data_IF_679996519133
#
_entry.id   IF_679996519133
#
_cell.length_a   1.000
_cell.length_b   1.000
_cell.length_c   1.000
_cell.angle_alpha   90.00
_cell.angle_beta   90.00
_cell.angle_gamma   90.00
#
_symmetry.space_group_name_H-M   'P 1'
#
loop_
_entity.id
_entity.type
_entity.pdbx_description
1 polymer ?
#
# COMPACT_ATOMS: atom_id res chain seq x y z
N UNK A 1 -1.11 -11.26 14.23
CA UNK A 1 -0.34 -11.27 12.99
C UNK A 1 0.25 -10.12 12.65
N UNK A 2 1.55 -10.21 12.26
CA UNK A 2 2.70 -9.05 12.18
C UNK A 2 3.09 -9.25 10.76
N UNK A 3 2.40 -8.02 10.14
CA UNK A 3 3.38 -7.25 8.98
C UNK A 3 4.43 -6.69 8.67
N UNK A 4 5.28 -6.39 7.51
CA UNK A 4 6.59 -5.99 7.78
C UNK A 4 6.64 -4.70 6.17
N UNK A 5 7.03 -3.36 6.42
CA UNK A 5 6.92 -2.64 5.34
C UNK A 5 7.82 -2.25 4.90
N UNK A 6 8.62 -2.32 3.95
CA UNK A 6 9.76 -1.97 3.08
C UNK A 6 9.85 -0.72 3.15
N UNK A 7 10.92 0.53 3.69
CA UNK A 7 11.05 1.77 2.97
C UNK A 7 12.56 1.38 2.23
N UNK A 8 12.16 1.11 0.59
CA UNK A 8 13.21 0.60 0.00
C UNK A 8 13.47 1.78 -1.06
N UNK A 9 14.67 2.38 -1.54
CA UNK A 9 14.58 3.01 -2.50
C UNK A 9 14.61 2.82 -3.74
N UNK A 10 14.30 3.21 -5.00
CA UNK A 10 13.91 2.51 -6.31
C UNK A 10 15.46 1.80 -6.74
N UNK A 11 15.47 1.00 -7.53
CA UNK A 11 16.60 0.35 -8.32
C UNK A 11 17.19 0.59 -9.05
N UNK A 12 17.69 0.55 -10.05
CA UNK A 12 18.49 0.77 -11.75
C UNK A 12 18.58 -0.86 -12.42
N UNK A 13 17.77 -1.73 -12.00
CA UNK A 13 18.01 -2.95 -12.44
C UNK A 13 17.47 -3.99 -11.28
N UNK A 14 17.15 -5.15 -12.21
CA UNK A 14 16.42 -6.48 -11.49
C UNK A 14 17.25 -7.02 -10.19
N UNK A 15 18.52 -6.87 -10.83
CA UNK A 15 19.66 -7.62 -9.67
C UNK A 15 19.80 -6.88 -8.86
N UNK A 16 20.04 -5.54 -8.15
CA UNK A 16 20.25 -4.36 -7.49
C UNK A 16 18.59 -4.67 -6.45
N UNK A 17 17.58 -5.02 -7.50
CA UNK A 17 16.77 -4.83 -6.63
C UNK A 17 16.69 -6.17 -5.57
N UNK A 18 16.56 -7.22 -6.13
CA UNK A 18 16.56 -8.15 -5.43
C UNK A 18 18.26 -8.97 -4.20
N UNK A 19 19.15 -7.76 -4.94
CA UNK A 19 20.40 -7.98 -3.96
C UNK A 19 19.72 -7.03 -2.59
N UNK A 20 19.21 -6.05 -2.93
CA UNK A 20 18.54 -5.75 -1.38
C UNK A 20 17.64 -6.06 -0.28
N UNK A 21 16.06 -6.39 -1.58
CA UNK A 21 15.19 -6.94 -1.45
C UNK A 21 15.58 -8.38 -0.45
N UNK A 22 15.84 -9.36 -1.00
CA UNK A 22 16.32 -10.62 -0.29
C UNK A 22 16.53 -10.60 1.35
N UNK A 23 17.08 -9.98 1.33
CA UNK A 23 17.48 -9.81 3.26
C UNK A 23 16.56 -9.44 3.86
N UNK A 24 15.85 -8.05 3.31
CA UNK A 24 14.51 -7.24 4.00
C UNK A 24 13.31 -8.62 4.25
N UNK A 25 13.82 -9.43 3.20
CA UNK A 25 11.95 -10.28 2.60
C UNK A 25 12.44 -11.51 3.93
N UNK A 26 13.57 -12.14 4.13
CA UNK A 26 14.57 -13.25 5.06
C UNK A 26 14.06 -12.43 6.30
N UNK A 27 14.31 -11.20 6.65
CA UNK A 27 14.64 -10.69 8.05
C UNK A 27 12.99 -10.22 8.14
N UNK A 28 12.17 -10.27 7.63
CA UNK A 28 11.03 -9.65 8.11
C UNK A 28 10.23 -11.30 8.14
N UNK A 29 10.37 -12.39 7.52
CA UNK A 29 10.23 -13.49 7.73
C UNK A 29 10.47 -14.20 9.15
N UNK A 30 11.92 -13.95 9.72
CA UNK A 30 12.38 -13.92 10.63
C UNK A 30 11.88 -13.58 12.10
N UNK A 31 11.40 -12.34 11.47
CA UNK A 31 10.44 -11.46 12.87
C UNK A 31 9.41 -12.00 12.62
N UNK A 32 8.63 -12.84 12.10
CA UNK A 32 7.39 -13.73 11.90
C UNK A 32 6.31 -12.99 11.64
N UNK A 33 6.76 -11.71 10.27
CA UNK A 33 5.72 -11.31 9.28
C UNK A 33 5.47 -11.96 8.28
N UNK A 34 3.88 -12.17 8.03
CA UNK A 34 3.47 -12.89 7.21
C UNK A 34 3.26 -12.14 5.59
N UNK A 35 3.58 -11.07 5.67
CA UNK A 35 2.88 -10.30 4.58
C UNK A 35 4.28 -8.69 4.79
N UNK A 36 4.89 -8.87 3.44
CA UNK A 36 5.37 -7.56 3.39
C UNK A 36 5.34 -6.98 2.32
N UNK A 37 4.78 -5.66 2.37
CA UNK A 37 4.59 -4.58 1.35
C UNK A 37 5.76 -3.69 1.40
N UNK A 38 5.88 -3.23 -0.35
CA UNK A 38 6.68 -2.52 -0.81
C UNK A 38 6.28 -1.36 -1.52
N UNK A 39 6.95 -0.78 -1.95
CA UNK A 39 6.76 0.65 -2.03
C UNK A 39 6.08 0.86 -3.38
N UNK A 40 5.63 1.92 -4.29
CA UNK A 40 5.24 1.80 -5.77
C UNK A 40 6.24 2.29 -6.90
N UNK A 41 6.30 1.31 -7.71
CA UNK A 41 7.05 1.48 -8.71
C UNK A 41 8.94 1.42 -8.18
N UNK A 42 9.36 -0.04 -7.70
CA UNK A 42 10.25 -0.33 -6.84
C UNK A 42 11.53 -0.60 -8.14
N UNK A 43 11.11 -0.62 -9.45
CA UNK A 43 12.49 -0.36 -10.32
C UNK A 43 11.90 1.34 -10.99
N UNK A 44 10.96 1.84 -10.99
CA UNK A 44 10.62 3.31 -11.85
C UNK A 44 9.59 2.86 -12.74
N UNK A 45 9.59 3.34 -14.06
CA UNK A 45 9.04 2.90 -14.56
C UNK A 45 9.48 2.32 -15.77
N UNK A 46 10.62 1.17 -15.49
CA UNK A 46 11.31 0.37 -16.35
C UNK A 46 10.41 -0.94 -16.88
N UNK A 47 10.25 -1.23 -17.70
CA UNK A 47 10.00 -1.92 -17.92
C UNK A 47 10.47 -3.54 -17.48
N UNK A 48 10.44 -4.55 -17.03
CA UNK A 48 11.20 -5.68 -16.62
C UNK A 48 10.08 -7.00 -16.08
N UNK A 49 10.15 -7.92 -17.88
CA UNK A 49 9.60 -8.78 -17.71
C UNK A 49 9.77 -10.15 -16.94
N UNK A 50 10.93 -9.91 -16.45
CA UNK A 50 11.40 -11.26 -15.72
C UNK A 50 10.88 -10.74 -13.99
N UNK A 51 10.49 -9.75 -13.62
CA UNK A 51 10.17 -9.45 -12.30
C UNK A 51 9.11 -10.22 -11.57
N UNK A 52 8.00 -10.05 -12.02
CA UNK A 52 6.98 -11.00 -11.42
C UNK A 52 7.07 -12.44 -11.33
N UNK A 53 8.12 -13.04 -11.53
CA UNK A 53 8.43 -14.25 -11.59
C UNK A 53 9.42 -14.51 -10.91
N UNK A 54 10.30 -13.28 -10.63
CA UNK A 54 11.23 -13.09 -9.45
C UNK A 54 11.15 -12.74 -8.15
N UNK A 55 9.87 -12.14 -8.18
CA UNK A 55 9.13 -11.67 -7.14
C UNK A 55 8.10 -12.70 -6.50
N UNK A 56 7.87 -13.52 -7.09
CA UNK A 56 6.92 -14.77 -6.52
C UNK A 56 7.80 -16.27 -6.66
N UNK A 57 9.29 -16.18 -6.94
CA UNK A 57 10.45 -16.94 -6.79
C UNK A 57 10.49 -16.98 -5.13
N UNK A 58 10.86 -15.37 -5.02
CA UNK A 58 11.20 -14.59 -3.39
C UNK A 58 10.67 -15.18 -2.44
N UNK A 59 8.97 -14.81 -2.97
CA UNK A 59 8.42 -14.58 -1.75
C UNK A 59 7.78 -16.38 -1.83
N UNK A 60 8.18 -17.39 -2.54
CA UNK A 60 8.28 -18.96 -2.51
C UNK A 60 8.99 -19.31 -1.66
N UNK A 61 9.94 -18.80 -1.65
CA UNK A 61 11.25 -19.30 -1.33
C UNK A 61 11.33 -19.24 0.41
N UNK A 62 10.87 -17.44 0.38
CA UNK A 62 10.84 -17.08 1.91
C UNK A 62 9.58 -17.14 2.85
N UNK A 63 8.32 -17.87 2.09
CA UNK A 63 7.40 -18.51 2.62
C UNK A 63 6.64 -16.92 3.08
N UNK A 64 7.24 -15.90 2.71
CA UNK A 64 6.01 -14.55 3.38
C UNK A 64 5.51 -13.97 1.61
N UNK A 65 4.23 -13.90 1.89
CA UNK A 65 3.10 -12.84 0.97
C UNK A 65 4.16 -11.59 0.54
N UNK A 66 4.10 -11.46 -1.02
CA UNK A 66 5.20 -10.51 -1.04
C UNK A 66 4.15 -9.04 -1.96
N UNK A 67 3.58 -7.78 -1.20
CA UNK A 67 2.71 -6.90 -2.38
C UNK A 67 3.69 -5.81 -3.12
N UNK A 68 3.76 -6.45 -4.33
CA UNK A 68 4.72 -5.16 -5.24
C UNK A 68 4.60 -4.40 -5.98
N UNK A 69 5.37 -3.01 -5.84
CA UNK A 69 4.47 -1.80 -6.71
C UNK A 69 5.59 -1.94 -7.66
N UNK A 70 5.05 -2.52 -9.03
CA UNK A 70 5.81 -2.55 -9.78
C UNK A 70 5.37 -1.75 -11.44
N UNK A 71 5.70 -1.55 -12.93
CA UNK A 71 5.69 -1.42 -13.92
C UNK A 71 4.92 -2.68 -14.58
N UNK A 72 3.69 -2.77 -15.02
CA UNK A 72 3.09 -3.64 -15.73
C UNK A 72 2.47 -3.76 -17.18
N UNK A 73 2.17 -4.57 -17.67
CA UNK A 73 2.00 -4.60 -19.22
C UNK A 73 1.22 -3.36 -19.90
N UNK A 74 0.55 -2.89 -20.93
CA UNK A 74 0.09 -1.93 -21.14
C UNK A 74 0.06 -0.62 -20.77
N UNK A 75 1.20 -0.47 -19.99
CA UNK A 75 1.85 0.45 -18.91
C UNK A 75 1.21 0.78 -17.96
N UNK A 76 1.35 0.14 -17.07
CA UNK A 76 0.23 0.44 -15.62
C UNK A 76 0.81 0.52 -14.56
N UNK A 77 0.66 1.30 -13.33
CA UNK A 77 1.47 1.15 -12.02
C UNK A 77 0.99 0.45 -11.45
N UNK A 78 1.39 -0.83 -11.32
CA UNK A 78 0.61 -1.83 -10.69
C UNK A 78 1.14 -2.17 -9.42
N UNK A 79 0.16 -2.32 -8.35
CA UNK A 79 0.61 -3.04 -6.84
C UNK A 79 0.02 -4.58 -7.03
N UNK A 80 0.78 -5.44 -6.87
CA UNK A 80 0.77 -6.82 -7.22
C UNK A 80 0.72 -7.86 -5.92
N UNK A 81 -0.05 -8.55 -5.83
CA UNK A 81 0.47 -10.03 -4.62
C UNK A 81 1.14 -10.86 -5.00
N UNK A 82 2.12 -11.31 -4.48
CA UNK A 82 3.38 -12.48 -4.77
C UNK A 82 2.94 -13.76 -3.87
N UNK A 83 2.93 -14.99 -3.87
CA UNK A 83 3.76 -15.64 -5.20
C UNK A 83 2.26 -15.55 -6.04
N UNK A 84 0.91 -15.90 -6.07
CA UNK A 84 0.02 -15.90 -6.85
C UNK A 84 -1.37 -14.56 -5.73
N UNK A 85 -1.79 -13.94 -6.48
CA UNK A 85 -2.30 -13.37 -5.73
C UNK A 85 -3.61 -11.95 -6.54
N UNK A 86 -3.89 -11.03 -6.18
CA UNK A 86 -4.60 -9.53 -7.11
C UNK A 86 -3.61 -8.93 -7.60
N UNK A 87 -4.21 -8.14 -8.68
CA UNK A 87 -3.36 -7.13 -9.25
C UNK A 87 -3.98 -6.00 -8.86
N UNK A 88 -3.94 -4.83 -8.44
CA UNK A 88 -4.28 -3.52 -8.41
C UNK A 88 -3.64 -2.39 -9.58
N UNK A 89 -4.24 -2.13 -10.26
CA UNK A 89 -3.63 -1.01 -11.42
C UNK A 89 -4.22 0.23 -10.99
N UNK A 90 -3.40 1.49 -10.52
CA UNK A 90 -3.72 2.25 -10.69
C UNK A 90 -4.55 3.16 -10.95
N UNK A 91 -5.45 3.19 -10.07
CA UNK A 91 -7.09 4.10 -10.67
C UNK A 91 -6.88 5.65 -10.96
N UNK A 92 -6.24 6.32 -10.12
CA UNK A 92 -6.45 7.75 -10.41
C UNK A 92 -4.35 7.90 -10.36
N UNK A 93 -4.44 8.39 -11.97
CA UNK A 93 -3.08 8.80 -12.19
C UNK A 93 -2.86 10.35 -12.07
N UNK A 94 -1.36 10.39 -11.38
CA UNK A 94 -0.91 11.74 -11.27
C UNK A 94 -0.44 12.70 -12.08
N UNK A 95 -1.22 13.32 -12.95
CA UNK A 95 -1.12 14.15 -14.00
C UNK A 95 -0.87 15.32 -13.98
N UNK A 96 -0.14 15.89 -12.94
CA UNK A 96 0.39 17.20 -12.68
C UNK A 96 1.03 18.15 -14.27
N UNK A 97 0.63 19.27 -14.03
CA UNK A 97 1.27 19.95 -15.17
C UNK A 97 2.36 20.40 -15.04
N UNK A 98 3.65 20.42 -16.27
CA UNK A 98 4.81 20.16 -16.32
C UNK A 98 5.35 18.97 -15.91
N UNK A 99 5.25 18.58 -15.11
CA UNK A 99 6.06 17.40 -14.63
C UNK A 99 6.01 16.27 -15.16
N UNK A 100 6.50 15.19 -15.11
CA UNK A 100 5.84 14.16 -16.02
C UNK A 100 4.74 12.78 -15.42
N UNK A 101 4.81 12.84 -14.14
CA UNK A 101 3.83 12.16 -13.65
C UNK A 101 3.31 11.23 -14.09
N UNK A 102 2.62 10.63 -13.96
CA UNK A 102 2.28 9.20 -14.65
C UNK A 102 1.72 9.11 -15.83
N UNK A 103 2.27 10.56 -17.17
CA UNK A 103 1.87 10.33 -18.13
C UNK A 103 2.26 9.30 -19.03
N UNK A 104 1.42 9.00 -19.88
CA UNK A 104 1.41 7.36 -20.90
C UNK A 104 0.91 6.37 -20.34
N UNK A 105 0.92 6.36 -18.75
CA UNK A 105 0.37 4.77 -18.22
C UNK A 105 -1.17 4.72 -18.46
N UNK A 106 -1.94 3.82 -18.16
CA UNK A 106 -3.36 3.59 -18.58
C UNK A 106 -4.16 2.83 -17.38
N UNK A 107 -5.18 3.65 -16.67
CA UNK A 107 -6.03 3.52 -15.68
C UNK A 107 -6.46 2.03 -15.31
N UNK A 108 -6.48 1.35 -13.89
CA UNK A 108 -6.88 0.33 -13.64
C UNK A 108 -8.21 0.63 -13.52
N UNK A 109 -8.73 -0.60 -12.92
CA UNK A 109 -10.16 0.08 -12.17
C UNK A 109 -10.34 -1.02 -11.41
N UNK A 110 -11.61 -1.18 -10.19
CA UNK A 110 -11.77 -1.65 -8.64
C UNK A 110 -11.90 -0.06 -7.97
N UNK A 111 -12.24 -0.79 -6.92
CA UNK A 111 -11.52 -0.90 -5.57
C UNK A 111 -10.95 -2.83 -5.90
N UNK A 112 -10.19 -3.08 -5.44
CA UNK A 112 -9.24 -4.30 -5.66
C UNK A 112 -8.48 -4.51 -4.41
N UNK A 113 -9.56 -5.97 -3.51
CA UNK A 113 -9.36 -5.98 -2.27
C UNK A 113 -9.38 -8.05 -2.55
N UNK A 114 -8.51 -8.21 -1.13
CA UNK A 114 -8.60 -9.48 -0.81
C UNK A 114 -8.48 -10.20 0.40
N UNK A 115 -9.03 -11.28 0.77
CA UNK A 115 -8.79 -11.61 2.36
C UNK A 115 -7.56 -12.86 2.35
N UNK A 116 -7.25 -12.56 3.49
CA UNK A 116 -5.90 -13.26 4.14
C UNK A 116 -5.50 -13.38 5.28
N UNK A 117 -5.74 -14.48 6.03
CA UNK A 117 -5.31 -14.76 7.30
C UNK A 117 -7.02 -14.36 8.02
N UNK A 118 -7.92 -14.72 7.56
CA UNK A 118 -9.45 -14.04 8.22
C UNK A 118 -9.43 -12.48 8.09
N UNK A 119 -8.79 -11.35 7.51
CA UNK A 119 -8.95 -10.59 7.31
C UNK A 119 -9.16 -10.02 6.03
N UNK A 120 -9.64 -8.78 5.59
CA UNK A 120 -9.67 -8.66 4.24
C UNK A 120 -8.39 -7.25 4.51
N UNK A 121 -8.10 -6.92 3.03
CA UNK A 121 -7.06 -5.83 2.52
C UNK A 121 -7.78 -5.23 1.15
N UNK A 122 -7.36 -3.92 1.58
CA UNK A 122 -7.59 -3.16 -0.15
C UNK A 122 -6.36 -2.75 -0.65
N UNK A 123 -5.89 -3.13 -1.87
CA UNK A 123 -5.07 -2.75 -2.64
C UNK A 123 -5.06 -0.87 -2.64
N UNK A 124 -3.84 0.24 -2.87
CA UNK A 124 -4.12 1.04 -3.57
C UNK A 124 -2.40 1.80 -3.68
N UNK A 125 -2.66 3.02 -4.51
CA UNK A 125 -1.08 3.76 -4.88
C UNK A 125 -1.15 4.95 -4.25
N UNK A 126 -0.31 5.17 -3.60
CA UNK A 126 0.83 7.11 -3.96
C UNK A 126 -1.13 7.89 -3.99
N UNK A 127 -1.58 8.28 -4.84
CA UNK A 127 -2.03 9.29 -5.18
C UNK A 127 -3.49 9.16 -5.02
N UNK A 128 -3.66 7.51 -4.92
CA UNK A 128 -5.14 7.32 -4.51
C UNK A 128 -5.10 7.81 -3.43
N UNK A 129 -4.53 8.07 -2.55
CA UNK A 129 -4.72 8.93 -0.95
C UNK A 129 -5.51 9.94 -1.21
N UNK A 130 -5.24 10.97 -2.42
CA UNK A 130 -6.55 11.94 -2.52
C UNK A 130 -7.83 11.97 -2.60
N UNK A 131 -8.11 10.48 -2.96
CA UNK A 131 -9.40 10.06 -3.17
C UNK A 131 -10.17 9.30 -2.50
N UNK A 132 -10.86 10.14 -1.42
CA UNK A 132 -11.36 9.14 -0.45
C UNK A 132 -12.58 8.14 -0.49
N UNK A 133 -13.30 8.38 -1.56
CA UNK A 133 -13.83 7.95 -2.34
C UNK A 133 -13.50 6.00 -2.57
N UNK A 134 -12.28 5.38 -2.85
CA UNK A 134 -11.97 4.75 -3.08
C UNK A 134 -11.81 3.90 -1.71
N UNK A 135 -11.20 5.04 -0.63
CA UNK A 135 -11.17 4.15 0.38
C UNK A 135 -12.49 3.65 1.41
N UNK A 136 -13.35 4.83 1.23
CA UNK A 136 -14.66 4.92 1.43
C UNK A 136 -15.37 3.17 0.63
N UNK A 137 -15.18 3.07 -0.65
CA UNK A 137 -15.26 1.93 -1.05
C UNK A 137 -14.74 0.97 -0.76
N UNK A 138 -13.88 0.65 -0.34
CA UNK A 138 -13.52 -0.28 0.17
C UNK A 138 -14.11 -0.57 1.84
N UNK A 139 -13.81 0.35 2.64
CA UNK A 139 -14.66 0.64 3.63
C UNK A 139 -15.92 -0.21 4.02
N UNK A 140 -16.52 0.30 3.32
CA UNK A 140 -18.33 0.01 2.69
C UNK A 140 -18.13 -2.16 2.03
N UNK A 141 -17.21 -2.04 1.54
CA UNK A 141 -17.31 -3.81 1.29
C UNK A 141 -16.11 -4.65 2.90
N UNK A 142 -16.05 -4.25 3.67
CA UNK A 142 -16.06 -4.43 4.47
C UNK A 142 -14.03 -4.74 5.01
N UNK A 143 -13.58 -4.04 4.12
CA UNK A 143 -12.27 -3.92 3.87
C UNK A 143 -11.75 -3.06 5.53
N UNK A 144 -10.15 -4.16 6.40
CA UNK A 144 -9.82 -4.09 7.26
C UNK A 144 -8.80 -3.08 7.57
N UNK A 145 -7.63 -3.30 6.67
CA UNK A 145 -6.41 -2.65 6.14
C UNK A 145 -6.72 -2.44 5.24
N UNK A 146 -5.57 -1.05 4.61
CA UNK A 146 -5.37 -0.78 3.24
C UNK A 146 -3.92 -0.75 3.46
N UNK A 147 -3.40 -1.38 2.26
CA UNK A 147 -2.03 -1.86 1.65
C UNK A 147 -2.13 -0.28 0.53
N UNK A 148 -0.89 0.30 1.14
CA UNK A 148 -0.53 1.27 0.36
C UNK A 148 0.70 1.60 -0.02
N UNK A 149 1.22 1.26 -1.43
CA UNK A 149 2.60 1.35 -1.91
C UNK A 149 2.69 3.22 -2.59
N UNK A 150 3.89 3.66 -2.07
CA UNK A 150 3.59 5.06 -2.41
C UNK A 150 5.48 5.80 -2.89
N UNK A 151 5.28 6.53 -4.03
CA UNK A 151 6.75 7.53 -4.12
C UNK A 151 6.39 9.13 -4.13
N UNK A 152 5.14 9.49 -2.94
CA UNK A 152 5.52 10.48 -2.53
C UNK A 152 6.68 11.28 -2.56
N UNK A 153 6.60 12.68 -3.34
CA UNK A 153 7.94 13.83 -2.70
C UNK A 153 7.96 14.17 -1.07
N UNK A 154 8.80 13.90 -0.43
CA UNK A 154 9.24 14.44 0.96
C UNK A 154 9.21 15.93 1.08
N UNK A 155 9.22 16.68 0.03
CA UNK A 155 8.39 18.19 0.17
C UNK A 155 7.06 18.20 0.60
N UNK A 156 6.48 17.30 0.26
CA UNK A 156 5.23 17.24 0.55
C UNK A 156 4.43 15.81 2.20
N UNK A 157 5.79 15.94 2.91
CA UNK A 157 5.46 14.14 3.45
C UNK A 157 4.29 14.46 4.76
N UNK A 158 4.34 15.84 4.69
CA UNK A 158 3.03 16.12 6.04
C UNK A 158 2.03 16.00 5.39
N UNK A 159 1.67 16.80 4.21
CA UNK A 159 0.43 16.20 3.05
C UNK A 159 0.11 14.72 3.18
N UNK A 160 1.02 13.76 3.03
CA UNK A 160 0.94 12.46 2.82
C UNK A 160 0.48 11.98 4.07
N UNK A 161 1.27 12.26 5.40
CA UNK A 161 0.84 11.67 6.55
C UNK A 161 -0.38 12.51 6.91
N UNK A 162 -1.00 13.21 6.60
CA UNK A 162 -2.24 14.00 7.14
C UNK A 162 -3.58 12.66 5.86
N UNK A 163 -3.32 12.94 4.61
CA UNK A 163 -4.07 11.87 4.03
C UNK A 163 -3.97 10.49 4.40
N UNK A 164 -3.19 9.63 4.81
CA UNK A 164 -3.22 8.43 5.59
C UNK A 164 -3.88 8.58 6.76
N UNK A 165 -3.46 9.36 7.78
CA UNK A 165 -4.49 9.02 8.82
C UNK A 165 -5.72 9.64 8.64
N UNK A 166 -6.20 10.32 7.55
CA UNK A 166 -7.81 10.71 7.32
C UNK A 166 -8.20 9.10 6.94
N UNK A 167 -7.85 8.65 5.47
CA UNK A 167 -8.25 7.47 4.83
C UNK A 167 -8.06 6.06 6.50
N UNK A 168 -7.14 5.99 7.07
CA UNK A 168 -7.40 5.29 8.24
C UNK A 168 -8.53 5.54 9.13
N UNK A 169 -8.93 6.83 9.46
CA UNK A 169 -9.74 7.39 10.57
C UNK A 169 -11.04 7.18 9.93
N UNK A 170 -11.28 7.73 8.80
CA UNK A 170 -12.63 8.40 8.31
C UNK A 170 -13.12 6.49 8.04
N UNK A 171 -12.86 5.30 7.88
CA UNK A 171 -13.04 4.23 7.33
C UNK A 171 -12.86 3.12 8.41
N UNK A 172 -12.56 3.62 9.68
CA UNK A 172 -12.23 2.43 10.95
C UNK A 172 -11.32 1.60 9.90
N UNK A 173 -10.06 1.56 9.44
CA UNK A 173 -9.63 0.38 8.99
C UNK A 173 -8.08 1.04 9.03
N UNK A 174 -7.24 -0.27 9.67
CA UNK A 174 -5.46 -0.08 9.49
C UNK A 174 -5.23 0.14 8.09
N UNK A 175 -4.31 1.24 8.27
CA UNK A 175 -3.41 2.10 6.84
C UNK A 175 -1.38 1.44 7.25
N UNK A 176 -1.89 0.94 5.98
CA UNK A 176 -0.40 0.20 6.05
C UNK A 176 0.39 1.54 4.91
N UNK A 177 1.34 2.17 4.85
CA UNK A 177 1.68 2.66 3.30
C UNK A 177 3.45 2.32 3.82
N UNK A 178 4.12 1.74 2.47
CA UNK A 178 5.24 1.64 2.49
C UNK A 178 5.73 3.06 1.05
N UNK A 179 6.58 3.93 1.74
CA UNK A 179 7.06 4.75 1.12
C UNK A 179 8.34 4.36 0.36
N UNK A 180 8.46 5.30 -0.63
CA UNK A 180 10.25 5.31 -1.57
C UNK A 180 10.88 5.66 -0.68
N UNK A 181 12.36 4.98 0.13
CA UNK A 181 13.19 5.71 0.60
C UNK A 181 14.37 7.11 -0.06
N UNK A 182 13.96 6.75 -1.40
CA UNK A 182 14.84 7.95 -1.91
C UNK A 182 13.57 9.00 -2.77
N UNK A 183 12.16 9.13 -2.16
CA UNK A 183 11.85 10.29 -2.50
C UNK A 183 11.28 11.08 -1.21
N UNK A 184 12.24 10.72 -0.11
CA UNK A 184 11.95 11.63 1.10
C UNK A 184 10.64 11.18 2.07
N UNK A 185 9.80 11.05 1.67
CA UNK A 185 8.38 10.61 2.46
C UNK A 185 8.60 9.10 3.63
N UNK A 186 7.85 9.29 4.33
CA UNK A 186 8.01 8.54 5.63
C UNK A 186 7.18 7.19 5.07
N UNK A 187 7.78 6.06 5.55
CA UNK A 187 6.73 4.94 5.54
C UNK A 187 5.76 5.08 6.89
N UNK A 188 4.35 4.28 6.82
CA UNK A 188 3.35 4.53 8.08
C UNK A 188 3.15 3.21 8.48
N UNK A 189 2.65 3.18 9.39
CA UNK A 189 1.63 2.12 10.08
C UNK A 189 0.57 3.10 11.24
N UNK A 190 -0.47 3.20 10.25
CA UNK A 190 -1.71 4.09 11.01
C UNK A 190 -2.94 3.27 11.59
N UNK A 191 -3.48 3.38 12.93
CA UNK A 191 -3.94 2.85 13.28
C UNK A 191 -5.66 3.01 12.93
N UNK A 192 -6.89 2.50 12.83
CA UNK A 192 -8.18 3.01 12.96
C UNK A 192 -8.79 4.01 13.44
N UNK A 193 -7.97 5.02 14.32
CA UNK A 193 -8.22 6.17 15.06
C UNK A 193 -7.83 7.11 14.88
N UNK A 194 -6.93 6.95 13.23
CA UNK A 194 -6.43 7.91 12.84
C UNK A 194 -4.53 8.25 13.62
N UNK A 195 -4.25 7.21 14.99
CA UNK A 195 -3.09 7.74 15.48
C UNK A 195 -1.19 6.53 14.55
N UNK A 196 -0.58 7.35 14.58
CA UNK A 196 0.40 6.87 13.70
C UNK A 196 1.28 5.38 14.89
N UNK A 197 1.22 4.67 14.78
CA UNK A 197 1.92 3.84 15.59
C UNK A 197 3.11 2.90 15.31
N UNK A 198 3.70 3.37 13.89
CA UNK A 198 4.91 3.34 13.61
C UNK A 198 5.58 4.41 12.16
N UNK A 199 6.48 4.41 12.50
CA UNK A 199 7.11 5.49 10.86
C UNK A 199 8.81 4.96 10.87
N UNK A 200 9.17 5.18 9.81
CA UNK A 200 10.28 4.98 9.35
C UNK A 200 10.79 5.90 8.03
N UNK A 201 12.27 6.22 8.32
CA UNK A 201 12.72 7.52 7.62
C UNK A 201 14.11 6.55 6.84
N UNK A 202 14.49 6.11 7.28
CA UNK A 202 15.25 5.31 6.87
C UNK A 202 15.64 4.24 5.95
N UNK A 203 16.27 3.59 4.77
CA UNK A 203 16.14 2.58 4.43
C UNK A 203 16.09 1.03 4.88
N UNK A 204 15.62 -0.29 5.05
CA UNK A 204 15.18 -1.44 5.35
C UNK A 204 13.41 -1.77 5.91
N UNK A 205 13.05 -2.02 7.01
CA UNK A 205 12.23 -2.43 7.69
C UNK A 205 11.11 -2.09 8.79
N UNK A 206 9.59 -1.72 8.72
CA UNK A 206 9.16 -1.08 9.64
C UNK A 206 7.98 -2.85 9.81
N UNK A 207 8.25 -2.97 11.26
CA UNK A 207 7.67 -4.07 11.48
C UNK A 207 6.28 -3.18 12.03
N UNK A 208 4.80 -4.00 11.69
CA UNK A 208 3.72 -3.77 11.81
C UNK A 208 2.71 -4.88 12.70
N UNK A 209 2.17 -4.89 13.96
CA UNK A 209 1.77 -5.27 14.57
C UNK A 209 0.34 -4.68 14.80
N UNK A 210 -0.92 -5.39 13.77
CA UNK A 210 -2.08 -4.61 14.11
C UNK A 210 -3.14 -5.15 15.28
N UNK A 211 -3.40 -4.48 16.38
CA UNK A 211 -4.64 -4.89 17.29
C UNK A 211 -5.72 -5.20 16.41
N UNK A 212 -6.29 -6.47 16.21
CA UNK A 212 -7.99 -6.81 15.26
C UNK A 212 -8.83 -6.36 16.69
N UNK A 213 -8.76 -6.54 17.67
CA UNK A 213 -9.34 -6.36 19.14
C UNK A 213 -9.86 -5.33 19.04
N UNK A 214 -8.94 -4.04 18.94
CA UNK A 214 -9.35 -2.89 18.94
C UNK A 214 -9.62 -2.63 17.63
N UNK A 215 -9.47 -2.79 16.45
CA UNK A 215 -10.38 -2.66 15.19
C UNK A 215 -12.04 -2.74 15.39
N UNK A 216 -12.24 -4.35 16.20
CA UNK A 216 -13.65 -5.08 15.96
C UNK A 216 -14.03 -3.83 17.37
N UNK A 217 -13.56 -3.68 18.13
CA UNK A 217 -14.22 -2.91 19.25
C UNK A 217 -14.44 -1.39 19.09
N UNK A 218 -13.91 -1.04 18.44
CA UNK A 218 -13.53 0.70 17.94
C UNK A 218 -15.18 0.64 16.79
N UNK A 219 -14.63 -0.10 15.92
CA UNK A 219 -16.07 -0.36 15.24
C UNK A 219 -17.36 -0.50 15.76
N UNK A 220 -17.16 -1.81 16.66
CA UNK A 220 -18.66 -1.67 17.42
C UNK A 220 -18.94 -0.82 18.03
N UNK A 221 -18.00 -0.02 19.34
CA UNK A 221 -18.77 1.45 19.75
C UNK A 221 -18.71 2.56 18.76
N UNK A 222 -18.12 2.66 17.95
CA UNK A 222 -18.47 3.90 16.90
C UNK A 222 -18.26 3.43 15.50
N UNK A 223 -20.15 3.04 15.65
CA UNK A 223 -20.37 2.29 14.14
C UNK A 223 -20.64 3.38 12.79
N UNK A 224 -19.69 4.35 12.00
CA UNK A 224 -19.39 5.52 11.79
C UNK A 224 -20.23 5.19 10.14
N UNK A 225 -19.79 4.04 9.46
CA UNK A 225 -20.26 3.81 8.15
C UNK A 225 -22.09 3.57 8.48
N UNK A 226 -22.61 3.06 9.28
CA UNK A 226 -23.57 3.08 9.53
C UNK A 226 -24.63 4.34 9.42
N UNK A 227 -23.86 5.18 10.11
CA UNK A 227 -24.27 6.59 10.10
C UNK A 227 -24.39 7.59 9.29
N UNK A 228 -24.26 7.20 7.97
CA UNK A 228 -23.93 7.53 6.76
C UNK A 228 -25.39 7.82 6.13
N UNK A 229 -25.81 9.49 5.24
CA UNK A 229 -26.70 9.83 4.96
C UNK A 229 -26.55 9.62 3.27
N UNK A 230 -26.86 8.75 2.81
CA UNK A 230 -26.42 8.47 1.08
C UNK A 230 -27.19 9.47 0.40
N UNK A 231 -28.31 9.87 0.71
CA UNK A 231 -29.09 11.00 -0.11
C UNK A 231 -28.83 12.23 -0.08
N UNK A 232 -27.88 12.96 1.04
CA UNK A 232 -27.56 14.02 1.08
C UNK A 232 -25.98 14.46 0.35
N UNK A 233 -25.80 13.51 -0.39
CA UNK A 233 -24.45 13.81 -0.85
C UNK A 233 -24.71 12.33 -2.22
N UNK A 234 -25.58 12.51 -2.96
CA UNK A 234 -26.02 12.04 -4.18
C UNK A 234 -26.02 12.76 -5.28
N UNK A 235 -24.46 13.15 -5.94
CA UNK A 235 -24.69 14.05 -6.61
C UNK A 235 -24.86 13.66 -8.07
N UNK A 236 -26.00 14.18 -9.01
CA UNK A 236 -26.97 14.10 -10.31
C UNK A 236 -26.14 13.96 -10.90
#
# INVERSE_FOLDING_TARGET
MRLALAHLGKRESLEALLKALSPLARAAREEGAGLLLLPELVLGKMPSPPLPEALSALAQETGILLVAGHLGEGPRNRLQVFPEGPVYDKVHLYLPLGEEGDRGLLHGKGPVAFPWRGRSFGLALCYDLDFPELFRAYALKGVQAFLVGAAWPGAYAGLLEVLARARAAENQAYLFLASRADTGSPTLFIAPDGRVLGRREEEGLLLAEPDWGFLEAYREKYPLLRHRREEAYRVR
#
